data_IF_032486620906
#
_entry.id   IF_032486620906
#
_cell.length_a   1.000
_cell.length_b   1.000
_cell.length_c   1.000
_cell.angle_alpha   90.00
_cell.angle_beta   90.00
_cell.angle_gamma   90.00
#
_symmetry.space_group_name_H-M   'P 1'
#
loop_
_entity.id
_entity.type
_entity.pdbx_description
1 polymer ?
#
# COMPACT_ATOMS: atom_id res chain seq x y z
N UNK A 1 1.51 4.98 -14.21
CA UNK A 1 3.15 4.98 -14.17
C UNK A 1 3.57 4.15 -15.34
N UNK A 2 4.61 5.01 -15.92
CA UNK A 2 5.15 3.56 -17.10
C UNK A 2 6.28 2.70 -16.06
N UNK A 3 6.53 1.86 -17.04
CA UNK A 3 7.64 0.73 -16.75
C UNK A 3 8.95 1.11 -17.03
N UNK A 4 9.89 0.93 -16.47
CA UNK A 4 11.46 1.20 -17.16
C UNK A 4 12.29 2.01 -16.03
N UNK A 5 11.12 2.94 -15.51
CA UNK A 5 11.73 4.18 -15.84
C UNK A 5 11.35 4.47 -13.21
N UNK A 6 12.40 5.07 -13.68
CA UNK A 6 12.60 5.88 -12.00
C UNK A 6 11.38 6.72 -11.62
N UNK A 7 10.85 6.40 -10.35
CA UNK A 7 9.53 7.51 -9.93
C UNK A 7 9.67 8.23 -10.12
N UNK A 8 11.07 9.05 -9.20
CA UNK A 8 11.53 10.49 -9.01
C UNK A 8 11.71 11.15 -10.21
N UNK A 9 12.02 10.89 -12.14
CA UNK A 9 12.08 11.31 -13.05
C UNK A 9 10.67 11.02 -14.22
N UNK A 10 9.65 10.83 -13.27
CA UNK A 10 7.86 10.96 -14.14
C UNK A 10 7.47 12.45 -13.60
N UNK A 11 7.58 12.80 -14.85
CA UNK A 11 6.90 14.08 -15.70
C UNK A 11 5.32 13.61 -16.07
N UNK A 12 4.61 14.48 -15.76
CA UNK A 12 3.22 14.67 -16.69
C UNK A 12 2.71 13.91 -18.00
N UNK A 13 3.48 14.70 -19.00
CA UNK A 13 4.16 13.98 -20.36
C UNK A 13 4.06 12.40 -19.88
N UNK A 14 4.53 11.99 -19.13
CA UNK A 14 4.94 10.59 -19.57
C UNK A 14 3.93 9.79 -18.49
N UNK A 15 2.88 10.04 -17.88
CA UNK A 15 1.82 9.04 -17.29
C UNK A 15 1.27 8.79 -19.19
N UNK A 16 0.57 7.31 -18.43
CA UNK A 16 -0.22 6.95 -19.56
C UNK A 16 -1.70 6.59 -18.79
N UNK A 17 -2.78 7.26 -20.08
CA UNK A 17 -4.22 6.70 -19.58
C UNK A 17 -4.44 5.42 -20.25
N UNK A 18 -5.17 4.61 -19.03
CA UNK A 18 -5.50 3.09 -19.67
C UNK A 18 -7.08 2.72 -19.59
N UNK A 19 -7.18 1.49 -20.00
CA UNK A 19 -9.31 1.51 -20.08
C UNK A 19 -8.55 0.42 -18.47
N UNK A 20 -10.14 0.03 -18.25
CA UNK A 20 -9.96 -1.11 -17.55
C UNK A 20 -9.40 -2.03 -17.36
N UNK A 21 -9.12 -2.50 -18.66
CA UNK A 21 -8.83 -3.84 -19.00
C UNK A 21 -7.25 -3.74 -19.51
N UNK A 22 -6.51 -2.44 -19.10
CA UNK A 22 -5.46 -2.23 -19.56
C UNK A 22 -4.51 -2.04 -20.30
N UNK A 23 -5.51 -1.66 -21.76
CA UNK A 23 -5.39 -0.86 -23.02
C UNK A 23 -4.29 0.68 -22.78
N UNK A 24 -3.64 1.05 -23.49
CA UNK A 24 -3.42 2.29 -23.14
C UNK A 24 -4.43 3.18 -24.11
N UNK A 25 -4.91 3.68 -23.66
CA UNK A 25 -5.56 4.89 -24.70
C UNK A 25 -5.06 6.12 -24.94
N UNK A 26 -4.24 7.24 -24.08
CA UNK A 26 -2.88 8.05 -24.47
C UNK A 26 -2.09 8.29 -23.92
N UNK A 27 -0.97 8.78 -23.81
CA UNK A 27 0.43 8.43 -23.36
C UNK A 27 1.54 8.80 -24.73
N UNK A 28 2.76 9.01 -24.09
CA UNK A 28 4.20 8.92 -24.86
C UNK A 28 4.26 7.70 -25.43
N UNK A 29 4.42 7.76 -27.16
CA UNK A 29 4.79 6.83 -27.95
C UNK A 29 5.81 5.77 -26.79
N UNK A 30 5.77 4.70 -26.93
CA UNK A 30 7.13 3.48 -26.75
C UNK A 30 6.74 3.62 -25.18
N UNK A 31 6.04 4.10 -24.71
CA UNK A 31 5.99 3.91 -22.81
C UNK A 31 4.60 2.61 -23.04
N UNK A 32 4.94 1.75 -22.07
CA UNK A 32 4.17 1.04 -21.14
C UNK A 32 3.81 1.25 -19.82
N UNK A 33 2.52 0.38 -19.54
CA UNK A 33 2.37 0.48 -18.35
C UNK A 33 3.09 -0.28 -17.10
N UNK A 34 3.17 0.06 -15.87
CA UNK A 34 3.79 -0.64 -15.19
C UNK A 34 3.70 -1.90 -14.80
N UNK A 35 4.31 -2.81 -14.73
CA UNK A 35 4.24 -4.36 -14.56
C UNK A 35 3.17 -5.03 -13.45
N UNK A 36 3.16 -3.89 -12.31
CA UNK A 36 2.05 -3.69 -11.57
C UNK A 36 0.43 -3.25 -11.40
N UNK A 37 0.22 -3.10 -13.06
CA UNK A 37 -1.10 -2.41 -13.29
C UNK A 37 -2.47 -3.78 -13.07
N UNK A 38 -1.99 -4.65 -12.84
CA UNK A 38 -3.05 -5.87 -12.78
C UNK A 38 -3.70 -6.16 -11.18
N UNK A 39 -2.27 -5.29 -10.13
CA UNK A 39 -2.82 -4.79 -8.65
C UNK A 39 -4.05 -3.57 -8.67
N UNK A 40 -3.26 -2.94 -9.36
CA UNK A 40 -4.11 -1.76 -9.76
C UNK A 40 -5.49 -1.61 -9.95
N UNK A 41 -5.85 -2.42 -11.15
CA UNK A 41 -7.14 -2.86 -11.93
C UNK A 41 -8.01 -3.42 -10.91
N UNK A 42 -7.47 -4.56 -10.06
CA UNK A 42 -8.11 -5.28 -9.05
C UNK A 42 -9.07 -4.58 -7.94
N UNK A 43 -8.16 -3.64 -7.63
CA UNK A 43 -8.51 -2.24 -6.42
C UNK A 43 -9.69 -2.14 -7.05
N UNK A 44 -9.34 -1.12 -8.23
CA UNK A 44 -10.79 -0.59 -9.10
C UNK A 44 -11.74 -1.68 -9.52
N UNK A 45 -11.75 -2.83 -9.61
CA UNK A 45 -12.89 -3.75 -9.77
C UNK A 45 -13.37 -3.98 -8.68
N UNK A 46 -13.02 -4.64 -7.26
CA UNK A 46 -13.31 -4.86 -6.35
C UNK A 46 -13.99 -4.13 -5.36
N UNK A 47 -13.44 -2.38 -5.57
CA UNK A 47 -13.97 -1.58 -4.79
C UNK A 47 -14.23 -0.28 -5.61
N UNK A 48 -15.22 0.06 -5.52
CA UNK A 48 -16.09 1.32 -5.89
C UNK A 48 -15.87 2.58 -5.08
N UNK A 49 -15.52 2.27 -4.16
CA UNK A 49 -14.89 3.66 -3.24
C UNK A 49 -13.98 3.85 -3.80
N UNK A 50 -12.70 3.42 -4.47
CA UNK A 50 -11.52 3.48 -4.32
C UNK A 50 -11.45 4.04 -5.83
N UNK A 51 -10.58 5.37 -5.75
CA UNK A 51 -10.39 6.52 -7.26
C UNK A 51 -8.98 6.37 -7.18
N UNK A 52 -7.95 5.95 -6.24
CA UNK A 52 -6.54 5.84 -6.29
C UNK A 52 -5.66 4.96 -5.42
N UNK A 53 -4.88 4.20 -6.18
CA UNK A 53 -3.98 3.11 -5.32
C UNK A 53 -2.79 3.63 -5.81
N UNK A 54 -1.85 3.56 -4.60
CA UNK A 54 -0.39 3.64 -4.47
C UNK A 54 0.21 2.57 -4.22
N UNK A 55 1.23 2.04 -5.18
CA UNK A 55 2.28 0.33 -4.18
C UNK A 55 3.64 1.49 -4.26
N UNK A 56 4.23 0.94 -3.24
CA UNK A 56 5.47 1.59 -3.47
C UNK A 56 6.68 0.21 -2.71
N UNK A 57 7.61 0.49 -2.54
CA UNK A 57 8.59 0.00 -1.82
C UNK A 57 9.07 0.64 -0.68
N UNK A 58 8.24 1.29 0.37
CA UNK A 58 8.92 2.35 1.29
C UNK A 58 9.70 1.38 2.43
N UNK A 59 11.33 2.07 2.89
CA UNK A 59 12.10 1.13 3.52
C UNK A 59 11.76 0.34 4.84
N UNK A 60 11.07 1.10 5.34
CA UNK A 60 10.63 0.65 6.86
C UNK A 60 9.56 -0.34 6.58
N UNK A 61 8.50 -0.40 6.34
CA UNK A 61 7.77 -1.12 5.99
C UNK A 61 7.56 -2.06 4.96
N UNK A 62 8.45 -1.87 4.36
CA UNK A 62 8.59 -3.17 3.36
C UNK A 62 10.13 -4.25 3.85
N UNK A 63 10.69 -3.88 4.84
CA UNK A 63 11.34 -4.36 6.13
C UNK A 63 10.29 -5.13 6.94
N UNK A 64 9.07 -4.86 7.10
CA UNK A 64 8.17 -5.65 7.47
C UNK A 64 7.43 -6.87 6.82
N UNK A 65 7.54 -6.49 5.54
CA UNK A 65 7.28 -7.42 4.64
C UNK A 65 8.06 -8.55 4.49
N UNK A 66 9.25 -7.89 4.67
CA UNK A 66 10.01 -9.27 4.54
C UNK A 66 10.60 -10.02 5.33
N UNK A 67 10.59 -9.35 6.41
CA UNK A 67 10.78 -10.46 8.03
C UNK A 67 9.13 -11.16 8.33
N UNK A 68 8.43 -10.70 7.13
CA UNK A 68 6.69 -11.73 7.53
C UNK A 68 6.21 -11.28 8.68
N UNK A 69 6.00 -10.03 8.87
CA UNK A 69 5.42 -9.52 10.13
C UNK A 69 4.12 -8.66 9.88
N UNK A 70 3.13 -8.80 10.19
CA UNK A 70 2.10 -7.34 9.60
C UNK A 70 2.60 -6.34 10.78
N UNK A 71 1.68 -5.00 10.04
CA UNK A 71 1.51 -4.76 11.30
C UNK A 71 0.47 -4.55 12.01
N UNK A 72 -0.21 -4.79 12.54
CA UNK A 72 -0.98 -5.16 13.23
C UNK A 72 -0.92 -4.74 14.79
N UNK A 73 0.39 -3.81 15.57
CA UNK A 73 -0.11 -3.07 16.63
C UNK A 73 -0.98 -2.43 16.92
N UNK A 74 -1.13 -1.81 18.38
CA UNK A 74 -1.86 -0.47 18.67
C UNK A 74 -0.73 0.28 19.79
N UNK A 75 0.01 0.69 18.81
CA UNK A 75 1.16 1.68 19.68
C UNK A 75 1.58 3.04 19.26
N UNK A 76 0.48 3.34 18.54
CA UNK A 76 0.70 4.61 17.60
C UNK A 76 -0.90 5.57 17.36
N UNK A 77 -1.07 6.27 18.13
CA UNK A 77 -2.58 7.08 18.08
C UNK A 77 -3.00 7.17 16.31
N UNK A 78 -2.14 7.95 16.07
CA UNK A 78 -2.52 8.61 14.67
C UNK A 78 -2.74 7.09 13.45
N UNK A 79 -2.09 6.30 13.48
CA UNK A 79 -1.80 4.89 12.70
C UNK A 79 -3.38 3.91 13.30
N UNK A 80 -3.67 3.70 14.56
CA UNK A 80 -4.93 3.41 14.70
C UNK A 80 -6.35 3.88 13.71
N UNK A 81 -6.23 5.26 14.31
CA UNK A 81 -7.43 5.92 13.15
C UNK A 81 -7.01 6.41 11.99
N UNK A 82 -6.06 6.11 11.68
CA UNK A 82 -5.90 6.75 10.16
C UNK A 82 -5.90 5.29 9.56
N UNK A 83 -5.08 4.15 9.49
CA UNK A 83 -5.03 3.04 8.58
C UNK A 83 -5.18 1.61 9.19
N UNK A 84 -5.44 1.90 10.85
CA UNK A 84 -5.73 0.13 11.43
C UNK A 84 -4.97 -0.47 11.46
N UNK A 85 -5.14 -1.57 11.38
CA UNK A 85 -4.49 -2.81 11.32
C UNK A 85 -3.80 -3.30 10.22
N UNK A 86 -2.25 -3.29 9.63
CA UNK A 86 -2.11 -3.70 8.45
C UNK A 86 -1.69 -5.06 7.89
N UNK A 87 -2.61 -6.00 7.52
CA UNK A 87 -2.38 -7.40 7.26
C UNK A 87 -0.86 -7.40 6.41
N UNK A 88 -0.45 -8.52 6.50
CA UNK A 88 0.34 -9.05 5.42
C UNK A 88 -0.08 -9.94 4.19
N UNK A 89 0.01 -9.99 3.01
CA UNK A 89 -0.64 -10.78 2.07
C UNK A 89 0.26 -11.71 1.93
N UNK A 90 -0.20 -12.97 1.32
CA UNK A 90 0.81 -13.97 0.79
C UNK A 90 1.88 -13.48 -0.33
N UNK A 91 3.15 -14.10 -0.62
CA UNK A 91 3.71 -13.87 -2.00
C UNK A 91 3.16 -14.28 -2.81
N UNK A 92 3.07 -13.18 -3.85
CA UNK A 92 2.59 -13.23 -5.45
C UNK A 92 3.88 -13.00 -6.46
N UNK A 93 3.83 -13.60 -7.42
CA UNK A 93 5.03 -13.27 -8.66
C UNK A 93 4.57 -12.03 -9.01
N UNK A 94 5.48 -11.22 -9.19
CA UNK A 94 5.21 -9.53 -9.81
C UNK A 94 4.84 -9.88 -11.45
N UNK A 95 3.92 -9.20 -12.02
CA UNK A 95 3.25 -9.19 -13.34
C UNK A 95 2.42 -10.37 -13.69
N UNK A 96 2.62 -10.87 -12.71
CA UNK A 96 0.98 -12.68 -13.03
C UNK A 96 0.11 -11.77 -12.23
N UNK A 97 -0.84 -12.54 -12.87
CA UNK A 97 -2.20 -12.93 -11.75
C UNK A 97 -2.32 -12.88 -10.28
N UNK A 98 -1.50 -13.57 -10.01
CA UNK A 98 -1.03 -14.10 -8.03
C UNK A 98 -0.92 -13.08 -7.41
N UNK A 99 -0.58 -11.90 -7.36
CA UNK A 99 -0.30 -10.43 -6.73
C UNK A 99 -1.92 -10.19 -6.54
N UNK A 100 -2.36 -9.81 -7.80
CA UNK A 100 -3.67 -9.40 -7.25
C UNK A 100 -4.85 -9.92 -6.81
N UNK A 101 -4.47 -11.61 -6.87
CA UNK A 101 -5.37 -12.63 -6.21
C UNK A 101 -4.82 -13.03 -4.71
N UNK A 102 -3.59 -12.52 -4.32
CA UNK A 102 -3.17 -12.54 -3.47
C UNK A 102 -3.93 -11.36 -2.30
N UNK A 103 -3.67 -9.88 -3.02
CA UNK A 103 -4.74 -8.87 -2.03
C UNK A 103 -6.16 -8.95 -2.18
N UNK A 104 -7.01 -9.65 -2.85
CA UNK A 104 -8.45 -9.71 -3.15
C UNK A 104 -8.79 -10.23 -1.72
N UNK A 105 -8.62 -11.11 -0.97
CA UNK A 105 -9.62 -11.85 0.08
C UNK A 105 -9.33 -10.28 1.09
N UNK A 106 -7.95 -9.67 1.12
CA UNK A 106 -8.32 -8.36 1.87
C UNK A 106 -8.78 -7.11 1.74
N UNK A 107 -8.85 -6.67 0.30
CA UNK A 107 -9.28 -5.65 -0.16
C UNK A 107 -10.40 -4.98 0.45
N UNK A 108 -12.13 -6.20 0.96
CA UNK A 108 -12.85 -5.33 1.28
C UNK A 108 -12.98 -4.88 2.76
N UNK A 109 -11.73 -5.29 3.42
CA UNK A 109 -11.73 -4.71 5.43
C UNK A 109 -10.14 -4.02 5.58
N UNK A 110 -9.32 -3.30 4.05
CA UNK A 110 -8.11 -2.76 4.62
C UNK A 110 -7.78 -1.92 3.51
N UNK A 111 -7.60 -0.83 3.77
CA UNK A 111 -7.12 0.04 2.88
C UNK A 111 -5.44 0.69 2.78
N UNK A 112 -4.75 -0.44 3.59
CA UNK A 112 -3.40 -0.47 3.39
C UNK A 112 -2.91 -2.05 3.67
N UNK A 113 -2.00 -2.15 2.95
CA UNK A 113 -1.22 -3.75 2.98
C UNK A 113 -0.26 -3.77 2.80
N UNK A 114 0.78 -4.82 3.46
CA UNK A 114 2.48 -5.29 3.37
C UNK A 114 2.10 -6.55 2.36
N UNK A 115 3.08 -6.24 1.25
CA UNK A 115 3.31 -7.35 0.38
C UNK A 115 4.40 -8.43 0.34
N UNK A 116 4.19 -9.61 0.60
CA UNK A 116 4.82 -10.90 1.22
C UNK A 116 6.62 -10.13 0.43
N UNK A 117 7.43 -10.29 0.64
CA UNK A 117 8.81 -9.71 0.04
C UNK A 117 8.88 -9.02 -1.05
N UNK A 118 8.02 -7.85 -0.92
CA UNK A 118 7.28 -6.90 -2.14
C UNK A 118 7.83 -5.53 -2.31
N UNK A 119 6.89 -4.98 -1.11
CA UNK A 119 6.87 -4.06 -0.45
C UNK A 119 4.72 -3.88 -0.19
N UNK A 120 4.67 -2.30 -0.51
CA UNK A 120 3.05 -1.77 0.11
C UNK A 120 2.05 -1.58 -0.64
N UNK A 121 1.09 -1.62 -0.50
CA UNK A 121 -0.01 -1.41 -1.22
C UNK A 121 -1.23 -0.45 -0.87
N UNK A 122 -1.41 1.07 -0.80
CA UNK A 122 -2.81 1.63 0.13
C UNK A 122 -3.87 1.96 -1.61
N UNK A 123 -4.41 2.25 -1.14
CA UNK A 123 -5.98 2.76 -1.88
C UNK A 123 -6.83 4.25 -0.92
N UNK A 124 -7.21 4.96 -1.88
CA UNK A 124 -8.14 6.05 -1.29
C UNK A 124 -9.38 6.39 -1.96
N UNK A 125 -10.00 7.44 -1.57
CA UNK A 125 -10.65 8.10 -2.63
C UNK A 125 -10.22 8.97 -3.74
N UNK A 126 -9.28 9.57 -3.50
CA UNK A 126 -8.26 10.53 -4.06
C UNK A 126 -6.70 9.92 -3.83
N UNK A 127 -5.52 10.12 -4.80
CA UNK A 127 -4.27 10.04 -4.79
C UNK A 127 -3.77 11.22 -3.76
N UNK A 128 -3.97 11.68 -3.06
CA UNK A 128 -3.34 12.40 -1.80
C UNK A 128 -4.02 11.49 -0.81
N UNK A 129 -4.99 11.01 -0.69
CA UNK A 129 -5.33 10.32 0.35
C UNK A 129 -4.61 8.67 0.62
N UNK A 130 -4.91 8.09 -0.68
CA UNK A 130 -3.71 6.94 -1.04
C UNK A 130 -2.10 6.68 -0.59
N UNK A 131 -1.65 8.71 -0.98
CA UNK A 131 -0.42 8.89 -0.95
C UNK A 131 -0.58 8.87 0.71
N UNK A 132 -1.03 9.78 1.34
CA UNK A 132 -1.01 9.66 2.65
C UNK A 132 -0.61 8.63 3.93
N UNK A 133 -1.61 7.73 3.40
CA UNK A 133 -1.31 6.65 4.12
C UNK A 133 -0.10 5.76 3.79
N UNK A 134 0.40 5.75 2.56
CA UNK A 134 1.26 5.22 2.03
C UNK A 134 2.63 6.17 3.43
N UNK A 135 2.54 7.25 3.55
CA UNK A 135 3.33 7.96 4.55
C UNK A 135 3.22 7.75 5.99
N UNK A 136 2.22 7.25 6.43
CA UNK A 136 1.90 7.21 7.96
C UNK A 136 2.22 5.70 7.55
N UNK A 137 2.03 4.76 7.06
CA UNK A 137 2.57 3.38 7.04
C UNK A 137 3.80 3.49 7.45
N UNK A 138 4.90 4.10 6.37
CA UNK A 138 6.41 4.17 6.40
C UNK A 138 6.43 5.03 7.84
N UNK A 139 6.09 6.14 8.29
CA UNK A 139 6.50 6.92 9.21
C UNK A 139 6.42 5.76 10.60
N UNK A 140 5.36 5.03 10.92
CA UNK A 140 4.78 4.00 11.60
C UNK A 140 5.83 2.88 11.89
N UNK A 141 6.04 2.29 10.75
CA UNK A 141 7.17 1.11 10.80
C UNK A 141 8.50 1.50 11.71
N UNK A 142 8.89 3.06 10.86
CA UNK A 142 10.04 3.58 11.17
C UNK A 142 10.16 3.87 12.87
N UNK A 143 8.96 4.59 13.41
CA UNK A 143 8.90 4.70 14.96
C UNK A 143 9.20 2.93 15.52
N UNK A 144 8.29 2.01 14.99
CA UNK A 144 8.12 1.16 15.85
C UNK A 144 9.38 0.21 15.83
N UNK A 145 10.39 0.50 14.50
CA UNK A 145 11.62 -0.08 14.52
C UNK A 145 12.15 0.34 15.57
N UNK A 146 12.48 1.80 15.39
CA UNK A 146 13.22 2.40 16.62
C UNK A 146 12.99 2.31 18.11
N UNK A 147 11.56 1.89 18.20
CA UNK A 147 11.22 1.82 19.40
C UNK A 147 11.48 0.25 20.02
N UNK A 148 11.77 -0.66 19.08
CA UNK A 148 11.98 -2.23 19.03
C UNK A 148 13.15 -2.33 19.48
N UNK A 149 14.45 -1.31 19.00
CA UNK A 149 15.60 -0.95 19.46
C UNK A 149 16.02 -0.11 20.46
N UNK A 150 15.32 0.56 20.95
CA UNK A 150 15.30 0.64 22.06
C UNK A 150 14.83 -0.10 23.59
N UNK A 151 14.59 -0.78 23.29
CA UNK A 151 14.04 -1.94 24.69
C UNK A 151 12.62 -2.33 24.40
N UNK A 152 11.86 -2.15 23.39
CA UNK A 152 10.54 -2.66 23.33
C UNK A 152 9.68 -1.75 22.74
N UNK A 153 8.67 -2.16 22.03
CA UNK A 153 7.43 -1.02 21.52
C UNK A 153 5.81 -1.98 22.46
N UNK A 154 5.24 -0.90 23.00
CA UNK A 154 4.06 -1.43 23.59
C UNK A 154 3.21 -0.46 23.21
N UNK A 155 1.90 -2.02 23.24
CA UNK A 155 0.51 -1.41 22.65
C UNK A 155 -0.23 -0.58 23.90
N UNK A 156 -1.00 0.39 23.37
CA UNK A 156 -2.04 1.07 24.14
C UNK A 156 -2.91 0.00 24.58
N UNK A 157 -3.34 0.21 25.81
CA UNK A 157 -4.42 -0.31 26.47
C UNK A 157 -5.63 -0.23 25.46
N UNK A 158 -6.35 -1.13 25.62
CA UNK A 158 -7.54 -1.12 24.77
C UNK A 158 -8.77 -0.57 25.25
N UNK A 159 -9.17 -0.04 26.37
CA UNK A 159 -9.78 1.04 26.98
C UNK A 159 -9.82 2.32 26.63
N UNK A 160 -8.39 2.55 25.98
CA UNK A 160 -8.03 4.25 25.70
C UNK A 160 -8.20 3.81 24.23
N UNK A 161 -7.92 2.77 23.21
CA UNK A 161 -8.27 2.54 21.54
C UNK A 161 -10.04 3.28 21.92
N UNK A 162 -10.74 2.31 22.27
CA UNK A 162 -11.76 2.15 22.23
C UNK A 162 -12.75 3.61 22.15
N UNK A 163 -12.09 4.51 23.25
CA UNK A 163 -12.17 6.18 23.05
C UNK A 163 -11.51 6.66 22.07
N UNK A 164 -10.39 6.05 21.04
CA UNK A 164 -10.30 6.67 20.19
C UNK A 164 -11.00 6.78 18.71
N UNK A 165 -11.77 5.43 18.50
CA UNK A 165 -12.20 4.70 17.52
C UNK A 165 -13.52 4.95 17.66
N UNK A 166 -14.28 5.26 18.64
CA UNK A 166 -16.26 5.60 19.33
C UNK A 166 -16.14 6.98 19.54
#
# INVERSE_FOLDING_TARGET
TPTGMSKSFITSDKLLRIDAAGNVLEGSEGLRPSSEIKMHLRCYEKREDVCAVVHAHPPAATGFAVAHRPMDMYNMIEDIAAIGAVPLTPYGTPSTTEVPDAIEPYLQEHDVMLLENHGALTVGSDVITAYYRMESLELWAKITINAILLGGSYDIDRKNIDKLIN
#
